data_IF_119355095988
#
_entry.id   IF_119355095988
#
_cell.length_a   1.000
_cell.length_b   1.000
_cell.length_c   1.000
_cell.angle_alpha   90.00
_cell.angle_beta   90.00
_cell.angle_gamma   90.00
#
_symmetry.space_group_name_H-M   'P 1'
#
loop_
_entity.id
_entity.type
_entity.pdbx_description
1 polymer ?
#
# COMPACT_ATOMS: atom_id res chain seq x y z
N UNK A 1 -23.25 -11.80 -47.19
CA UNK A 1 -23.51 -12.31 -46.08
C UNK A 1 -22.25 -12.65 -45.24
N UNK A 2 -21.75 -12.07 -44.17
CA UNK A 2 -20.82 -12.68 -43.24
C UNK A 2 -20.50 -11.49 -42.30
N UNK A 3 -21.35 -12.10 -41.31
CA UNK A 3 -21.64 -11.09 -39.48
C UNK A 3 -19.42 -11.39 -39.18
N UNK A 4 -18.98 -10.08 -39.09
CA UNK A 4 -17.83 -9.96 -38.50
C UNK A 4 -18.33 -9.55 -36.96
N UNK A 5 -18.17 -10.53 -36.03
CA UNK A 5 -18.48 -10.35 -34.62
C UNK A 5 -17.13 -9.55 -34.59
N UNK A 6 -17.39 -8.70 -33.69
CA UNK A 6 -16.32 -7.85 -32.86
C UNK A 6 -16.58 -8.00 -31.48
N UNK A 7 -14.88 -8.78 -30.84
CA UNK A 7 -14.73 -9.36 -29.78
C UNK A 7 -14.68 -8.16 -29.33
N UNK A 8 -15.41 -7.73 -28.34
CA UNK A 8 -15.11 -6.51 -27.69
C UNK A 8 -14.31 -7.11 -26.38
N UNK A 9 -12.94 -6.52 -26.33
CA UNK A 9 -12.01 -6.74 -25.17
C UNK A 9 -12.22 -6.49 -24.07
N UNK A 10 -13.16 -6.03 -23.71
CA UNK A 10 -13.86 -5.30 -22.12
C UNK A 10 -12.20 -5.58 -21.47
N UNK A 11 -11.76 -4.42 -21.57
CA UNK A 11 -10.17 -4.02 -20.29
C UNK A 11 -10.93 -3.17 -18.67
N UNK A 12 -11.38 -4.42 -18.34
CA UNK A 12 -11.73 -3.75 -16.68
C UNK A 12 -10.91 -3.06 -16.26
N UNK A 13 -10.47 -1.47 -16.62
CA UNK A 13 -9.89 -0.48 -16.11
C UNK A 13 -10.36 -0.72 -14.24
N UNK A 14 -10.02 -1.42 -13.38
CA UNK A 14 -10.17 -1.70 -12.27
C UNK A 14 -9.85 -0.37 -11.70
N UNK A 15 -10.65 0.83 -11.04
CA UNK A 15 -9.98 2.41 -10.86
C UNK A 15 -9.17 1.99 -9.46
N UNK A 16 -7.66 1.61 -10.07
CA UNK A 16 -6.35 1.92 -8.83
C UNK A 16 -6.95 2.52 -7.87
N UNK A 17 -7.40 2.43 -6.48
CA UNK A 17 -7.83 3.41 -5.90
C UNK A 17 -7.09 4.27 -5.13
N UNK A 18 -7.07 5.62 -5.92
CA UNK A 18 -6.32 6.76 -6.08
C UNK A 18 -5.92 7.13 -4.51
N UNK A 19 -4.80 6.77 -4.46
CA UNK A 19 -4.39 7.23 -3.28
C UNK A 19 -3.11 8.58 -3.49
N UNK A 20 -3.28 9.44 -2.10
CA UNK A 20 -2.56 10.63 -2.77
C UNK A 20 -1.06 10.56 -1.85
N UNK A 21 -0.88 9.82 -0.77
CA UNK A 21 0.74 9.21 0.22
C UNK A 21 1.39 8.64 -0.95
N UNK A 22 2.83 9.52 -0.41
CA UNK A 22 3.83 9.11 -1.56
C UNK A 22 4.72 7.86 -0.97
N UNK A 23 4.41 7.12 -1.73
CA UNK A 23 5.49 5.72 -0.67
C UNK A 23 7.20 5.82 -0.72
N UNK A 24 7.63 6.73 -1.52
CA UNK A 24 8.85 7.34 -1.28
C UNK A 24 9.24 7.62 0.29
N UNK A 25 8.51 8.17 0.71
CA UNK A 25 8.24 8.64 2.68
C UNK A 25 8.68 7.91 3.56
N UNK A 26 8.06 5.92 2.92
CA UNK A 26 8.10 5.16 3.68
C UNK A 26 9.64 4.24 3.63
N UNK A 27 10.24 4.74 2.38
CA UNK A 27 11.50 3.75 2.21
C UNK A 27 12.58 4.75 2.48
N UNK A 28 12.64 5.68 3.21
CA UNK A 28 13.62 6.62 4.20
C UNK A 28 14.25 5.54 5.37
N UNK A 29 13.15 4.88 6.12
CA UNK A 29 13.21 4.04 6.72
C UNK A 29 13.37 2.58 6.96
N UNK A 30 12.20 2.25 5.47
CA UNK A 30 11.77 0.80 5.87
C UNK A 30 12.45 -0.02 4.41
N UNK A 31 13.81 -0.13 4.23
CA UNK A 31 14.26 -0.46 3.16
C UNK A 31 15.40 -1.45 3.47
N UNK A 32 15.20 -2.71 2.16
CA UNK A 32 16.33 -3.62 2.39
C UNK A 32 17.94 -3.33 3.34
N UNK A 33 17.92 -3.84 4.70
CA UNK A 33 18.68 -4.04 5.53
C UNK A 33 18.80 -2.71 6.54
N UNK A 34 17.87 -1.93 6.46
CA UNK A 34 17.53 -1.37 7.66
C UNK A 34 17.73 -1.51 8.92
N UNK A 35 18.68 -0.70 9.82
CA UNK A 35 18.69 -0.93 11.19
C UNK A 35 17.88 -0.96 12.15
N UNK A 36 17.04 0.44 11.62
CA UNK A 36 15.74 0.75 12.40
C UNK A 36 14.40 0.62 12.08
N UNK A 37 14.44 0.07 10.89
CA UNK A 37 12.80 -0.40 10.50
C UNK A 37 13.37 -1.62 9.28
N UNK A 38 11.97 -2.77 9.56
CA UNK A 38 12.21 -3.31 8.66
C UNK A 38 11.64 -2.95 7.38
N UNK A 39 11.78 -4.20 6.36
CA UNK A 39 11.48 -3.96 4.74
C UNK A 39 9.86 -4.13 4.96
N UNK A 40 9.54 -3.23 4.08
CA UNK A 40 8.14 -2.89 3.70
C UNK A 40 7.98 -4.18 2.43
N UNK A 41 9.16 -4.12 1.36
CA UNK A 41 8.85 -4.67 0.14
C UNK A 41 8.24 -6.00 0.33
N UNK A 42 7.57 -6.54 -0.49
CA UNK A 42 6.67 -7.67 -0.13
C UNK A 42 5.74 -7.98 0.97
N UNK A 43 5.99 -7.28 1.84
CA UNK A 43 4.70 -7.05 2.81
C UNK A 43 3.12 -7.45 2.60
N UNK A 44 2.71 -8.47 2.95
CA UNK A 44 1.68 -8.60 2.52
C UNK A 44 0.51 -7.00 2.73
N UNK A 45 -0.89 -6.86 1.98
CA UNK A 45 -1.31 -6.23 2.00
C UNK A 45 -2.31 -5.77 3.62
N UNK A 46 -2.78 -6.71 4.07
CA UNK A 46 -3.60 -7.23 5.12
C UNK A 46 -2.30 -6.84 6.44
N UNK A 47 -1.51 -7.52 6.52
CA UNK A 47 -0.67 -7.29 7.16
C UNK A 47 0.05 -5.67 7.75
N UNK A 48 0.07 -4.77 6.06
CA UNK A 48 0.05 -3.86 6.19
C UNK A 48 -0.10 -3.38 6.91
N UNK A 49 -2.04 -3.12 6.45
CA UNK A 49 -3.46 -1.93 6.69
C UNK A 49 -3.30 -2.29 8.25
N UNK A 50 -3.37 -3.49 8.99
CA UNK A 50 -3.46 -3.97 10.24
C UNK A 50 -2.44 -3.13 10.83
N UNK A 51 -1.26 -3.18 10.88
CA UNK A 51 -0.04 -2.02 11.04
C UNK A 51 -0.40 -0.95 11.07
N UNK A 52 -0.58 -0.05 10.21
CA UNK A 52 -1.02 0.90 10.44
C UNK A 52 -2.20 1.46 11.01
N UNK A 53 -3.26 0.82 11.06
CA UNK A 53 -4.30 1.39 12.21
C UNK A 53 -4.23 1.08 13.18
N UNK A 54 -3.27 -0.24 13.71
CA UNK A 54 -2.75 -0.22 15.09
C UNK A 54 -1.99 0.61 15.58
N UNK A 55 -1.18 1.20 14.52
CA UNK A 55 -0.32 2.74 15.25
C UNK A 55 -1.23 3.69 15.24
N UNK A 56 -1.68 3.82 14.51
CA UNK A 56 -2.75 5.01 14.48
C UNK A 56 -4.12 5.02 15.58
N UNK A 57 -4.38 4.24 16.24
CA UNK A 57 -5.36 3.80 17.20
C UNK A 57 -4.59 4.03 18.57
N UNK A 58 -3.10 3.65 18.80
CA UNK A 58 -2.25 3.44 19.70
C UNK A 58 -2.17 1.96 20.24
N UNK A 59 -2.86 1.19 19.23
CA UNK A 59 -3.00 -0.66 19.65
C UNK A 59 -1.53 -1.09 19.96
N UNK A 60 -0.77 -0.86 18.44
CA UNK A 60 0.43 -1.03 18.55
C UNK A 60 1.41 0.18 18.92
N UNK A 61 2.10 0.49 19.74
CA UNK A 61 2.98 1.45 20.54
C UNK A 61 3.96 1.34 19.74
N UNK A 62 4.25 2.77 18.97
CA UNK A 62 5.72 3.00 18.26
C UNK A 62 5.78 4.64 18.06
N UNK A 63 6.21 5.65 18.25
CA UNK A 63 5.89 7.35 18.95
C UNK A 63 6.04 7.60 17.28
N UNK A 64 7.16 7.13 16.26
CA UNK A 64 7.61 7.41 14.88
C UNK A 64 6.83 6.80 14.09
N UNK A 65 6.54 5.62 14.26
CA UNK A 65 5.38 5.14 13.20
C UNK A 65 3.95 5.63 13.20
N UNK A 66 3.32 6.16 14.88
CA UNK A 66 1.76 6.46 14.94
C UNK A 66 2.01 7.92 14.59
N UNK A 67 3.45 8.80 14.29
CA UNK A 67 3.32 10.05 13.56
C UNK A 67 3.07 10.10 12.15
N UNK A 68 3.87 9.07 11.78
CA UNK A 68 3.51 8.57 10.48
C UNK A 68 2.54 8.30 9.97
N UNK A 69 1.79 7.23 10.93
CA UNK A 69 0.16 6.93 10.56
C UNK A 69 -0.71 7.83 10.63
N UNK A 70 -0.78 8.73 11.13
CA UNK A 70 -1.82 10.22 11.62
C UNK A 70 -2.36 10.92 10.65
N UNK A 71 -1.03 10.94 10.02
CA UNK A 71 -1.87 11.82 8.49
C UNK A 71 -2.67 11.28 7.30
N UNK A 72 -2.55 9.95 7.19
CA UNK A 72 -3.26 9.19 6.24
C UNK A 72 -4.60 8.96 6.21
N UNK A 73 -4.86 8.99 5.26
CA UNK A 73 -6.22 8.30 5.12
C UNK A 73 -6.48 7.12 4.83
N UNK A 74 -7.91 6.32 4.88
CA UNK A 74 -7.96 4.97 4.73
C UNK A 74 -7.70 4.24 3.48
N UNK A 75 -7.68 5.18 2.58
CA UNK A 75 -7.55 4.97 1.27
C UNK A 75 -6.23 5.03 0.75
N UNK A 76 -5.04 6.26 1.59
CA UNK A 76 -3.61 6.13 1.50
C UNK A 76 -3.06 4.40 2.54
N UNK A 77 -3.80 4.37 3.28
CA UNK A 77 -3.44 2.83 3.82
C UNK A 77 -3.18 1.66 2.89
N UNK A 78 -4.77 1.72 2.31
CA UNK A 78 -4.72 0.35 1.41
C UNK A 78 -4.00 0.48 0.02
N UNK A 79 -3.54 1.58 -0.38
CA UNK A 79 -2.90 2.47 -1.77
C UNK A 79 -1.73 2.25 -1.22
N UNK A 80 -0.88 2.26 -0.30
CA UNK A 80 0.57 1.89 0.32
C UNK A 80 0.53 0.18 0.60
N UNK A 81 -0.89 0.07 0.86
CA UNK A 81 -0.61 -1.70 1.18
C UNK A 81 -0.81 -2.46 -0.72
N UNK A 82 -1.34 -1.94 -0.97
CA UNK A 82 -1.37 -2.29 -2.60
C UNK A 82 -0.17 -2.46 -3.04
N UNK A 83 0.74 -1.05 -2.78
CA UNK A 83 2.29 -0.76 -3.40
C UNK A 83 3.42 -1.94 -2.66
N UNK A 84 2.72 -1.69 -2.03
CA UNK A 84 4.33 -2.91 -1.22
C UNK A 84 3.99 -3.77 -1.13
N UNK A 85 3.04 -4.53 -1.08
CA UNK A 85 2.54 -5.76 -1.60
C UNK A 85 2.87 -6.46 -2.81
N UNK A 86 2.94 -5.67 -3.87
CA UNK A 86 3.07 -6.00 -4.83
C UNK A 86 4.58 -5.52 -5.33
N UNK A 87 5.61 -4.81 -4.47
CA UNK A 87 7.06 -5.59 -4.54
C UNK A 87 7.63 -6.48 -4.76
N UNK A 88 8.50 -7.27 -5.06
CA UNK A 88 9.01 -8.44 -4.83
C UNK A 88 9.96 -8.33 -3.57
N UNK A 89 10.28 -9.56 -2.93
CA UNK A 89 11.37 -9.58 -1.87
C UNK A 89 12.52 -10.44 -2.33
#
# INVERSE_FOLDING_TARGET
MKKIAALALALSVLPAASFAADPSMCTGCHRAGSPTAPDLAGMPADQFTAAMNEYKSGARSNPTMKAMSMPLSDADIAGLAAHFSALGK
#
